data_IF_456527928757
#
_entry.id   IF_456527928757
#
_cell.length_a   1.000
_cell.length_b   1.000
_cell.length_c   1.000
_cell.angle_alpha   90.00
_cell.angle_beta   90.00
_cell.angle_gamma   90.00
#
_symmetry.space_group_name_H-M   'P 1'
#
loop_
_entity.id
_entity.type
_entity.pdbx_description
1 polymer ?
#
# COMPACT_ATOMS: atom_id res chain seq x y z
N UNK A 1 43.25 -2.54 -6.22
CA UNK A 1 42.48 -2.85 -6.36
C UNK A 1 41.65 -2.84 -4.58
N UNK A 2 41.01 -1.40 -4.35
CA UNK A 2 40.13 -1.11 -3.02
C UNK A 2 38.69 -2.59 -3.74
N UNK A 3 38.44 -3.58 -2.97
CA UNK A 3 37.28 -3.86 -2.98
C UNK A 3 36.35 -2.58 -2.22
N UNK A 4 35.27 -1.95 -2.48
CA UNK A 4 34.30 -1.35 -1.88
C UNK A 4 33.29 -1.63 -1.35
N UNK A 5 32.78 -1.57 0.18
CA UNK A 5 31.75 -3.16 0.64
C UNK A 5 30.41 -1.62 0.27
N UNK A 6 29.40 -2.57 -0.38
CA UNK A 6 28.62 -1.71 0.22
C UNK A 6 27.97 -1.33 1.29
N UNK A 7 28.54 -1.77 2.46
CA UNK A 7 28.12 -1.50 3.70
C UNK A 7 29.18 -0.07 4.32
N UNK A 8 29.79 0.46 3.42
CA UNK A 8 30.71 1.43 3.33
C UNK A 8 30.01 2.94 3.64
N UNK A 9 29.25 3.15 3.29
CA UNK A 9 28.19 4.10 3.67
C UNK A 9 26.91 3.96 4.85
N UNK A 10 27.14 3.06 5.77
CA UNK A 10 26.42 2.74 6.48
C UNK A 10 24.75 2.72 6.02
N UNK A 11 24.27 2.25 5.16
CA UNK A 11 23.16 2.49 4.96
C UNK A 11 21.94 1.66 6.08
N UNK A 12 22.59 1.15 7.05
CA UNK A 12 21.63 0.31 7.67
C UNK A 12 21.25 1.53 8.95
N UNK A 13 19.98 2.25 8.77
CA UNK A 13 19.96 2.80 10.30
C UNK A 13 19.86 2.22 11.40
N UNK A 14 19.26 3.17 12.49
CA UNK A 14 18.62 2.72 14.19
C UNK A 14 19.00 1.71 14.57
N UNK A 15 21.04 1.54 14.73
CA UNK A 15 21.25 0.40 15.17
C UNK A 15 21.57 -1.06 13.95
N UNK A 16 20.84 -1.10 13.23
CA UNK A 16 20.61 -2.29 12.08
C UNK A 16 22.27 -2.81 11.89
N UNK A 17 22.72 -3.80 11.41
CA UNK A 17 23.49 -4.71 11.12
C UNK A 17 23.57 -4.38 9.64
N UNK A 18 24.70 -3.97 9.19
CA UNK A 18 24.59 -4.12 7.53
C UNK A 18 25.02 -5.45 7.10
N UNK A 19 24.71 -6.28 6.92
CA UNK A 19 25.48 -7.65 5.75
C UNK A 19 25.79 -7.23 4.54
N UNK A 20 26.86 -7.29 3.64
CA UNK A 20 27.30 -7.00 2.58
C UNK A 20 27.27 -8.76 1.65
N UNK A 21 26.76 -8.44 0.36
CA UNK A 21 26.55 -9.32 -0.12
C UNK A 21 27.77 -8.69 -1.67
N UNK A 22 28.77 -9.47 -1.33
CA UNK A 22 29.96 -9.00 -2.37
C UNK A 22 30.19 -9.10 -3.68
N UNK A 23 29.32 -10.73 -4.25
CA UNK A 23 29.27 -10.84 -5.18
C UNK A 23 28.34 -10.50 -5.98
N UNK A 24 26.92 -9.50 -5.50
CA UNK A 24 26.85 -9.13 -6.03
C UNK A 24 26.26 -7.76 -5.87
N UNK A 25 27.75 -6.73 -4.97
CA UNK A 25 27.73 -5.58 -4.85
C UNK A 25 26.33 -4.93 -4.28
N UNK A 26 25.38 -6.15 -3.45
CA UNK A 26 24.41 -5.53 -2.58
C UNK A 26 24.72 -5.80 -1.41
N UNK A 27 23.82 -4.91 -0.58
CA UNK A 27 23.78 -5.82 1.43
C UNK A 27 22.14 -5.57 1.65
N UNK A 28 22.18 -6.32 2.56
CA UNK A 28 21.07 -6.39 3.68
C UNK A 28 21.07 -6.04 4.97
N UNK A 29 19.94 -5.35 5.31
CA UNK A 29 19.90 -5.02 7.20
C UNK A 29 19.45 -6.07 7.68
N UNK A 30 20.21 -5.96 8.95
CA UNK A 30 19.94 -6.79 10.18
C UNK A 30 18.83 -6.50 11.32
N UNK A 31 18.13 -6.26 11.20
CA UNK A 31 17.27 -4.51 11.86
C UNK A 31 16.78 -5.31 13.63
N UNK A 32 16.98 -4.37 14.46
CA UNK A 32 16.51 -4.93 15.51
C UNK A 32 14.93 -5.35 15.44
N UNK A 33 14.33 -6.01 16.43
CA UNK A 33 12.51 -6.47 16.51
C UNK A 33 11.74 -5.44 16.05
N UNK A 34 11.81 -3.86 16.69
CA UNK A 34 11.36 -3.18 16.32
C UNK A 34 11.30 -1.95 15.20
N UNK A 35 12.43 -2.64 14.38
CA UNK A 35 12.64 -2.19 12.72
C UNK A 35 13.08 -2.94 11.79
N UNK A 36 12.16 -4.47 11.75
CA UNK A 36 12.50 -5.14 10.69
C UNK A 36 11.86 -4.93 9.66
N UNK A 37 10.61 -3.68 9.74
CA UNK A 37 9.61 -3.13 8.31
C UNK A 37 10.07 -3.10 7.32
N UNK A 38 10.98 -2.61 7.27
CA UNK A 38 12.41 -1.73 5.73
C UNK A 38 13.88 -2.36 5.98
N UNK A 39 13.88 -2.11 4.49
CA UNK A 39 15.05 -2.33 3.96
C UNK A 39 16.00 -1.90 4.92
N UNK A 40 16.64 -1.02 5.42
CA UNK A 40 17.84 -0.03 5.90
C UNK A 40 17.18 0.23 7.91
N UNK A 41 16.10 -0.63 8.09
CA UNK A 41 15.88 -0.09 9.11
C UNK A 41 15.08 0.99 9.65
N UNK A 42 14.73 1.55 9.16
CA UNK A 42 13.81 3.16 9.35
C UNK A 42 12.72 3.33 10.47
N UNK A 43 12.99 3.67 10.92
CA UNK A 43 12.32 3.96 12.68
C UNK A 43 10.34 4.24 11.88
N UNK A 44 10.74 5.31 10.90
CA UNK A 44 9.49 5.94 11.35
C UNK A 44 8.51 6.00 10.47
N UNK A 45 8.55 4.69 10.07
CA UNK A 45 7.33 3.90 9.30
C UNK A 45 6.55 2.61 10.31
N UNK A 46 4.89 2.97 10.18
CA UNK A 46 4.23 2.16 11.23
C UNK A 46 3.41 1.05 10.78
N UNK A 47 2.81 0.06 10.44
CA UNK A 47 2.16 -0.47 10.14
C UNK A 47 1.33 -0.18 10.77
N UNK A 48 -0.28 0.17 9.62
CA UNK A 48 -1.32 0.51 10.14
C UNK A 48 -2.29 -0.47 9.15
N UNK A 49 -1.89 -1.29 8.28
CA UNK A 49 -3.10 -1.88 7.84
C UNK A 49 -2.70 -3.29 6.89
N UNK A 50 -3.01 -4.31 7.36
CA UNK A 50 -2.32 -5.89 6.23
C UNK A 50 -2.82 -6.50 6.18
N UNK A 51 -2.76 -7.75 5.14
CA UNK A 51 -3.46 -8.91 4.68
C UNK A 51 -1.79 -9.84 4.63
N UNK A 52 -2.11 -11.03 5.39
CA UNK A 52 -1.09 -11.75 5.15
C UNK A 52 -1.60 -12.62 4.11
N UNK A 53 -0.53 -13.09 3.32
CA UNK A 53 -0.28 -14.76 2.48
C UNK A 53 -1.21 -15.73 2.75
N UNK A 54 -2.24 -16.18 1.84
CA UNK A 54 -2.96 -17.09 2.14
C UNK A 54 -3.91 -16.85 3.34
N UNK A 55 -4.24 -15.85 4.11
CA UNK A 55 -5.36 -15.90 4.50
C UNK A 55 -6.72 -15.70 3.98
N UNK A 56 -8.05 -16.30 4.50
CA UNK A 56 -8.47 -16.58 4.40
C UNK A 56 -10.14 -15.09 4.64
N UNK A 57 -10.62 -14.94 3.61
CA UNK A 57 -11.04 -13.43 3.33
C UNK A 57 -11.71 -13.67 5.17
N UNK A 58 -12.38 -12.65 6.40
CA UNK A 58 -13.17 -12.85 7.45
C UNK A 58 -14.89 -12.54 7.00
N UNK A 59 -15.50 -14.06 7.32
CA UNK A 59 -16.59 -13.40 6.33
C UNK A 59 -17.59 -12.41 7.40
N UNK A 60 -16.80 -12.11 8.69
CA UNK A 60 -17.31 -11.09 9.40
C UNK A 60 -17.18 -9.55 8.64
N UNK A 61 -15.75 -9.61 7.72
CA UNK A 61 -15.10 -8.31 7.68
C UNK A 61 -16.27 -7.70 6.43
N UNK A 62 -16.34 -6.74 6.52
CA UNK A 62 -17.07 -5.67 5.64
C UNK A 62 -16.46 -4.40 4.94
N UNK A 63 -15.66 -4.28 5.43
CA UNK A 63 -14.73 -2.76 5.21
C UNK A 63 -13.39 -3.24 5.76
N UNK A 64 -12.64 -2.79 4.40
CA UNK A 64 -10.93 -2.83 4.60
C UNK A 64 -10.33 -1.41 5.00
N UNK A 65 -11.57 -0.67 5.55
CA UNK A 65 -10.72 0.51 6.53
C UNK A 65 -11.67 0.73 7.92
N UNK A 66 -12.39 -0.68 8.37
CA UNK A 66 -13.15 -1.31 9.55
C UNK A 66 -12.68 -0.12 10.66
N UNK A 67 -11.36 -0.11 11.05
CA UNK A 67 -10.79 -0.07 12.14
C UNK A 67 -10.04 1.31 12.34
N UNK A 68 -10.09 1.89 13.59
CA UNK A 68 -8.94 2.93 14.03
C UNK A 68 -7.30 2.32 14.16
N UNK A 69 -6.58 3.98 14.30
CA UNK A 69 -5.17 3.12 14.40
C UNK A 69 -5.05 2.29 15.15
N UNK A 70 -3.83 1.48 15.21
CA UNK A 70 -3.36 0.67 16.30
C UNK A 70 -4.65 -0.09 16.82
N UNK A 71 -5.80 -0.54 16.37
CA UNK A 71 -6.92 -1.73 16.60
C UNK A 71 -6.26 -2.91 17.02
N UNK A 72 -5.73 -3.55 15.85
CA UNK A 72 -4.95 -5.16 15.61
C UNK A 72 -3.57 -5.34 16.56
N UNK A 73 -3.87 -5.97 16.87
CA UNK A 73 -2.70 -7.15 17.26
C UNK A 73 -1.30 -7.23 16.30
N UNK A 74 -0.22 -6.82 16.93
CA UNK A 74 0.78 -7.33 15.30
C UNK A 74 1.03 -9.01 15.00
N UNK A 75 -0.11 -9.68 15.87
CA UNK A 75 0.12 -11.10 15.11
C UNK A 75 -1.57 -11.70 14.74
N UNK A 76 -1.89 -10.52 14.44
CA UNK A 76 -3.06 -10.88 13.64
C UNK A 76 -3.37 -10.88 11.77
N UNK A 77 -3.67 -12.20 11.67
CA UNK A 77 -3.25 -12.38 10.16
C UNK A 77 -3.75 -11.24 8.80
N UNK A 78 -3.93 -10.07 9.42
CA UNK A 78 -5.01 -9.05 8.48
C UNK A 78 -5.12 -7.91 9.96
N UNK A 79 -4.92 -6.57 9.37
CA UNK A 79 -5.85 -5.84 9.89
C UNK A 79 -6.13 -4.74 8.86
N UNK A 80 -7.62 -4.17 9.18
CA UNK A 80 -8.11 -3.43 8.19
C UNK A 80 -7.90 -1.76 8.74
N UNK A 81 -7.20 -1.70 8.99
CA UNK A 81 -7.19 -0.19 9.82
C UNK A 81 -6.54 1.19 9.20
N UNK A 82 -6.58 2.11 9.35
CA UNK A 82 -6.91 3.36 9.35
C UNK A 82 -5.88 4.46 9.61
N UNK A 83 -5.86 5.46 9.02
CA UNK A 83 -4.53 6.19 9.14
C UNK A 83 -4.83 7.05 10.83
N UNK A 84 -3.18 7.49 11.42
CA UNK A 84 -3.74 7.91 12.91
C UNK A 84 -4.32 9.19 12.15
N UNK A 85 -5.40 9.16 13.29
CA UNK A 85 -6.72 10.78 13.32
C UNK A 85 -6.71 11.50 14.00
N UNK A 86 -4.62 11.86 14.12
CA UNK A 86 -3.76 13.11 14.30
C UNK A 86 -3.08 13.77 13.29
N UNK A 87 -2.98 12.48 11.95
CA UNK A 87 -2.37 12.65 10.99
C UNK A 87 -2.88 13.63 10.26
N UNK A 88 -2.06 14.23 9.66
CA UNK A 88 -2.43 15.54 8.44
C UNK A 88 -1.77 15.39 7.22
N UNK A 89 -2.68 16.02 6.35
CA UNK A 89 -2.00 15.34 4.88
C UNK A 89 -0.84 15.48 4.00
N UNK A 90 -0.14 17.01 4.34
CA UNK A 90 0.86 17.79 4.13
C UNK A 90 1.93 17.21 4.42
N UNK A 91 1.68 16.29 5.91
CA UNK A 91 2.70 15.70 6.53
C UNK A 91 2.65 14.16 6.78
N UNK A 92 2.00 13.36 6.06
CA UNK A 92 1.51 11.94 5.56
C UNK A 92 2.47 11.36 4.45
N UNK A 93 3.18 9.99 4.75
CA UNK A 93 3.74 9.14 3.73
C UNK A 93 3.13 7.95 3.65
N UNK A 94 2.55 7.18 2.89
CA UNK A 94 2.02 5.87 2.75
C UNK A 94 3.11 4.95 1.93
N UNK A 95 3.63 3.83 2.68
CA UNK A 95 4.31 2.81 1.96
C UNK A 95 3.66 1.42 1.94
N UNK A 96 3.70 1.32 0.64
CA UNK A 96 3.39 -0.66 0.45
C UNK A 96 4.15 -1.14 0.15
N UNK A 97 4.04 -2.77 0.74
CA UNK A 97 5.17 -3.77 0.31
C UNK A 97 4.04 -4.69 0.28
N UNK A 98 4.29 -5.48 -0.56
CA UNK A 98 3.47 -6.74 -1.27
C UNK A 98 4.46 -8.36 -0.94
N UNK A 99 3.77 -9.16 -1.24
CA UNK A 99 4.44 -10.63 -0.87
C UNK A 99 5.74 -10.74 -2.31
N UNK A 100 5.12 -10.21 -3.10
CA UNK A 100 6.04 -10.19 -4.29
C UNK A 100 7.50 -9.44 -4.06
N UNK A 101 7.18 -8.42 -2.96
CA UNK A 101 8.68 -7.51 -2.81
C UNK A 101 8.66 -5.99 -3.83
N UNK A 102 7.59 -6.24 -4.23
CA UNK A 102 7.02 -4.58 -5.03
C UNK A 102 6.79 -3.43 -3.68
N UNK A 103 7.53 -2.66 -3.84
CA UNK A 103 7.74 -1.51 -2.51
C UNK A 103 7.36 -0.31 -2.91
N UNK A 104 6.27 0.47 -2.87
CA UNK A 104 5.86 1.66 -3.02
C UNK A 104 5.43 2.59 -2.10
N UNK A 105 5.65 4.12 -2.55
CA UNK A 105 6.11 5.21 -1.58
C UNK A 105 4.97 6.28 -2.42
N UNK A 106 3.85 6.71 -1.86
CA UNK A 106 3.06 7.93 -1.82
C UNK A 106 2.97 8.89 -0.32
N UNK A 107 2.57 9.93 -1.14
CA UNK A 107 2.65 11.58 -0.62
C UNK A 107 1.40 12.03 -0.53
N UNK A 108 0.78 12.01 0.84
CA UNK A 108 -0.95 13.17 0.61
C UNK A 108 -0.79 14.69 0.19
N UNK A 109 1.14 14.58 0.37
CA UNK A 109 1.41 16.30 -0.14
C UNK A 109 1.35 16.25 -1.80
N UNK A 110 0.13 16.35 -2.06
CA UNK A 110 -0.06 16.12 -3.50
C UNK A 110 -1.73 16.96 -4.12
N UNK A 111 -1.03 17.39 -4.79
CA UNK A 111 -2.46 18.37 -5.61
C UNK A 111 -3.14 17.24 -6.58
N UNK A 112 -3.15 15.74 -6.99
CA UNK A 112 -3.71 14.95 -7.61
C UNK A 112 -5.02 14.61 -6.90
N UNK A 113 -6.30 14.68 -7.27
CA UNK A 113 -7.75 14.36 -6.70
C UNK A 113 -7.30 13.36 -5.83
N UNK A 114 -6.87 12.10 -6.84
CA UNK A 114 -6.69 10.89 -6.43
C UNK A 114 -5.92 10.65 -4.95
N UNK A 115 -4.97 11.79 -4.68
CA UNK A 115 -4.49 11.76 -3.35
C UNK A 115 -5.29 12.34 -2.07
N UNK A 116 -6.56 13.26 -2.48
CA UNK A 116 -7.34 14.06 -1.56
C UNK A 116 -8.49 13.23 -1.50
N UNK A 117 -8.79 12.49 -2.29
CA UNK A 117 -9.84 11.14 -2.33
C UNK A 117 -9.41 9.84 -1.53
N UNK A 118 -8.01 9.63 -1.52
CA UNK A 118 -7.51 8.53 -0.97
C UNK A 118 -6.98 8.80 0.71
N UNK A 119 -6.82 10.38 0.99
CA UNK A 119 -6.83 10.58 2.39
C UNK A 119 -8.21 10.69 2.75
N UNK A 120 -9.31 11.28 1.60
CA UNK A 120 -11.21 11.14 2.63
C UNK A 120 -11.35 9.46 2.96
N UNK A 121 -10.84 8.67 2.41
CA UNK A 121 -10.97 7.59 2.31
C UNK A 121 -10.19 6.62 3.70
N UNK A 122 -9.06 6.76 3.57
CA UNK A 122 -7.89 5.96 4.84
C UNK A 122 -7.93 7.01 5.80
N UNK A 123 -8.19 8.26 6.05
CA UNK A 123 -8.03 8.78 7.30
C UNK A 123 -9.59 9.32 7.94
N UNK A 124 -10.44 9.94 6.91
CA UNK A 124 -11.77 10.96 7.19
C UNK A 124 -12.48 9.26 7.40
N UNK A 125 -12.27 7.75 7.01
CA UNK A 125 -13.35 6.82 6.85
C UNK A 125 -14.14 7.84 5.71
N UNK A 126 -14.38 8.32 4.85
CA UNK A 126 -15.67 9.04 4.10
C UNK A 126 -15.34 8.29 2.38
N UNK A 127 -16.88 7.53 2.23
CA UNK A 127 -16.92 6.75 0.72
C UNK A 127 -16.39 7.46 -0.03
N UNK A 128 -15.78 7.01 -0.98
CA UNK A 128 -15.46 7.68 -2.18
C UNK A 128 -16.07 6.95 -3.65
N UNK A 129 -17.20 7.53 -4.24
CA UNK A 129 -17.48 7.26 -5.49
C UNK A 129 -16.96 7.52 -6.79
N UNK A 130 -16.56 6.36 -7.66
CA UNK A 130 -15.90 6.57 -9.15
C UNK A 130 -16.02 7.60 -9.91
N UNK A 131 -16.26 8.68 -9.72
CA UNK A 131 -16.91 10.00 -9.97
C UNK A 131 -16.11 11.08 -9.49
N UNK A 132 -15.95 11.37 -8.14
CA UNK A 132 -15.23 11.99 -7.11
C UNK A 132 -13.80 12.54 -7.15
N UNK A 133 -13.13 10.85 -7.46
CA UNK A 133 -11.78 11.28 -8.03
C UNK A 133 -11.41 11.87 -9.88
N UNK A 134 -12.19 13.44 -9.60
CA UNK A 134 -11.95 13.95 -11.31
C UNK A 134 -11.52 14.79 -11.24
N UNK A 135 -11.10 15.74 -10.28
CA UNK A 135 -11.00 16.75 -10.41
C UNK A 135 -9.36 17.58 -10.79
N UNK A 136 -8.49 16.57 -11.15
CA UNK A 136 -7.31 17.20 -11.85
C UNK A 136 -6.92 16.52 -12.76
N UNK A 137 -5.90 16.92 -13.42
CA UNK A 137 -5.01 16.14 -14.57
C UNK A 137 -3.37 15.57 -14.13
N UNK A 138 -3.14 15.59 -12.53
CA UNK A 138 -2.53 14.86 -12.27
C UNK A 138 -2.65 13.38 -11.55
N UNK A 139 -1.74 12.45 -11.86
CA UNK A 139 -1.36 11.20 -11.48
C UNK A 139 -1.20 11.23 -10.02
N UNK A 140 -1.50 10.81 -9.32
CA UNK A 140 -1.42 10.19 -7.58
C UNK A 140 -0.18 9.02 -7.84
N UNK A 141 0.63 8.97 -9.22
CA UNK A 141 2.21 7.55 -8.88
C UNK A 141 2.74 7.76 -7.77
N UNK A 142 2.76 6.29 -7.25
CA UNK A 142 4.13 6.09 -6.33
C UNK A 142 5.75 6.58 -6.59
N UNK A 143 6.50 6.59 -5.99
CA UNK A 143 8.04 6.72 -5.71
C UNK A 143 7.64 5.19 -5.61
N UNK A 144 8.84 4.56 -6.63
CA UNK A 144 9.23 3.38 -7.05
C UNK A 144 10.44 2.61 -5.74
N UNK A 145 10.41 2.43 -5.02
CA UNK A 145 11.83 1.97 -4.11
C UNK A 145 12.41 0.41 -4.80
N UNK A 146 11.25 -0.44 -4.78
CA UNK A 146 11.59 -1.57 -5.22
C UNK A 146 10.81 -2.39 -6.36
N UNK A 147 11.41 -2.94 -7.25
CA UNK A 147 10.08 -3.39 -8.11
C UNK A 147 9.66 -2.59 -9.54
N UNK A 148 8.91 -2.44 -10.28
CA UNK A 148 8.56 -2.64 -11.90
C UNK A 148 7.53 -1.23 -11.40
N UNK A 149 7.98 -0.17 -12.23
CA UNK A 149 6.77 1.31 -12.39
C UNK A 149 5.80 0.67 -12.95
N UNK A 150 4.56 1.52 -12.10
CA UNK A 150 2.64 1.01 -12.81
C UNK A 150 3.02 1.21 -14.11
N UNK A 151 2.40 0.55 -14.95
CA UNK A 151 2.61 0.60 -16.55
C UNK A 151 0.88 1.59 -16.63
N UNK A 152 0.81 2.09 -16.35
CA UNK A 152 -0.70 3.43 -16.23
C UNK A 152 -0.43 4.51 -14.88
N UNK A 153 -0.86 5.24 -15.05
CA UNK A 153 -1.14 6.85 -14.93
C UNK A 153 -2.54 6.56 -13.64
N UNK A 154 -2.12 6.96 -12.09
CA UNK A 154 -2.88 6.20 -11.26
C UNK A 154 -4.04 7.28 -10.82
N UNK A 155 -5.09 7.81 -11.35
CA UNK A 155 -5.78 8.75 -11.21
C UNK A 155 -6.89 8.82 -10.87
N UNK A 156 -7.13 7.80 -10.71
CA UNK A 156 -8.78 7.38 -9.98
C UNK A 156 -8.53 6.25 -8.81
N UNK A 157 -9.15 7.01 -7.91
CA UNK A 157 -9.40 6.52 -6.37
C UNK A 157 -11.08 6.11 -6.36
N UNK A 158 -11.49 4.65 -5.89
CA UNK A 158 -12.82 4.71 -5.33
C UNK A 158 -12.56 3.83 -3.41
N UNK A 159 -13.38 4.29 -2.88
CA UNK A 159 -13.45 3.14 -1.62
C UNK A 159 -14.94 3.12 -1.25
N UNK A 160 -15.68 2.35 -2.22
CA UNK A 160 -17.39 1.92 -1.64
C UNK A 160 -17.61 0.55 -1.51
N UNK A 161 -18.63 0.37 -1.50
CA UNK A 161 -19.17 -0.97 -1.10
C UNK A 161 -19.08 -1.54 -2.39
N UNK A 162 -18.58 -2.56 -2.39
CA UNK A 162 -18.90 -3.79 -4.01
C UNK A 162 -19.15 -5.39 -3.42
N UNK A 163 -20.27 -6.03 -3.49
CA UNK A 163 -20.28 -7.08 -3.41
C UNK A 163 -20.38 -7.30 -1.76
N UNK A 164 -21.29 -6.16 -0.91
CA UNK A 164 -21.21 -6.72 0.79
C UNK A 164 -19.54 -6.12 1.30
N UNK A 165 -18.73 -5.86 0.66
CA UNK A 165 -17.23 -5.33 1.36
C UNK A 165 -17.22 -4.03 0.65
N UNK A 166 -16.94 -3.17 1.52
CA UNK A 166 -16.50 -1.33 1.59
C UNK A 166 -15.00 -2.06 0.65
N UNK A 167 -14.89 -2.05 -0.13
CA UNK A 167 -13.51 -1.99 -0.96
C UNK A 167 -12.51 -0.85 -1.38
N UNK A 168 -11.40 -0.78 -1.91
CA UNK A 168 -10.75 0.17 -2.16
C UNK A 168 -9.58 -0.20 -3.49
N UNK A 169 -10.06 0.89 -4.24
CA UNK A 169 -8.91 1.09 -6.06
C UNK A 169 -7.71 2.23 -5.90
N UNK A 170 -6.92 2.19 -6.26
CA UNK A 170 -6.57 2.95 -7.00
C UNK A 170 -5.89 2.51 -8.15
N UNK A 171 -6.56 3.22 -9.30
CA UNK A 171 -5.98 2.75 -10.82
C UNK A 171 -6.19 3.94 -11.67
N UNK A 172 -6.07 3.71 -13.14
CA UNK A 172 -5.91 4.73 -13.45
C UNK A 172 -7.10 4.96 -14.59
N UNK A 173 -8.51 4.07 -14.73
CA UNK A 173 -9.58 4.20 -14.92
C UNK A 173 -11.22 4.02 -14.84
N UNK A 174 -11.20 3.46 -13.44
CA UNK A 174 -11.80 2.92 -12.20
C UNK A 174 -12.23 1.43 -12.69
N UNK A 175 -11.09 1.06 -13.05
CA UNK A 175 -11.46 -0.67 -13.17
C UNK A 175 -9.94 -1.50 -12.58
N UNK A 176 -10.16 -2.60 -12.09
CA UNK A 176 -9.05 -3.12 -11.26
C UNK A 176 -7.83 -3.32 -11.88
N UNK A 177 -7.51 -3.75 -13.69
CA UNK A 177 -6.45 -3.80 -14.38
C UNK A 177 -5.69 -2.52 -13.94
N UNK A 178 -4.29 -2.82 -14.05
CA UNK A 178 -3.32 -2.14 -14.55
C UNK A 178 -3.04 -1.07 -12.94
N UNK A 179 -4.19 -0.99 -11.83
CA UNK A 179 -4.12 -0.78 -10.34
C UNK A 179 -2.63 -1.36 -9.50
N UNK A 180 -2.73 -0.04 -8.76
CA UNK A 180 -1.28 -0.02 -7.91
C UNK A 180 -1.80 -0.14 -5.96
N UNK A 181 -3.01 0.12 -5.80
CA UNK A 181 -3.57 -0.78 -4.75
C UNK A 181 -5.36 -0.88 -5.09
N UNK A 182 -5.39 -2.04 -4.96
CA UNK A 182 -6.64 -2.72 -4.97
C UNK A 182 -7.38 -3.95 -3.64
N UNK A 183 -8.20 -3.30 -2.86
CA UNK A 183 -8.49 -4.16 -1.67
C UNK A 183 -9.48 -4.56 -1.38
N UNK A 184 -10.30 -5.60 -1.15
CA UNK A 184 -11.55 -6.08 -0.82
C UNK A 184 -11.79 -7.20 -2.06
N UNK A 185 -12.99 -6.70 -2.55
CA UNK A 185 -13.42 -6.92 -3.66
C UNK A 185 -13.02 -6.27 -5.03
N UNK A 186 -13.25 -6.88 -5.95
CA UNK A 186 -12.90 -5.82 -7.39
C UNK A 186 -13.98 -5.19 -7.54
N UNK A 187 -13.73 -3.88 -7.92
CA UNK A 187 -14.44 -2.71 -9.05
C UNK A 187 -14.64 -2.36 -10.08
N UNK A 188 -15.42 -2.30 -10.74
CA UNK A 188 -15.41 -1.58 -12.01
C UNK A 188 -16.56 -0.27 -12.26
N UNK A 189 -16.02 1.08 -12.27
CA UNK A 189 -17.14 1.85 -12.24
C UNK A 189 -18.09 1.89 -11.14
N UNK A 190 -19.19 1.87 -11.31
CA UNK A 190 -20.58 1.55 -9.74
C UNK A 190 -20.59 -0.08 -10.03
N UNK A 191 -20.16 -0.99 -10.61
CA UNK A 191 -20.34 -2.06 -10.33
C UNK A 191 -18.58 -2.97 -10.56
N UNK A 192 -18.34 -4.16 -10.47
CA UNK A 192 -17.89 -5.24 -11.20
C UNK A 192 -17.70 -5.74 -12.04
N UNK A 193 -16.55 -5.94 -13.01
CA UNK A 193 -16.59 -6.58 -14.26
C UNK A 193 -15.84 -7.84 -14.25
N UNK A 194 -16.32 -9.10 -14.20
CA UNK A 194 -15.38 -10.44 -14.64
C UNK A 194 -14.02 -10.82 -15.39
N UNK A 195 -14.09 -10.03 -16.17
CA UNK A 195 -12.45 -9.63 -17.69
C UNK A 195 -11.98 -9.02 -16.67
N UNK A 196 -12.19 -8.05 -15.62
CA UNK A 196 -11.36 -7.51 -14.81
C UNK A 196 -10.67 -7.89 -13.44
N UNK A 197 -11.72 -8.67 -12.92
CA UNK A 197 -11.27 -9.37 -11.82
C UNK A 197 -12.09 -10.77 -11.19
N UNK A 198 -11.68 -11.40 -10.43
CA UNK A 198 -12.32 -12.45 -10.00
C UNK A 198 -13.73 -12.15 -9.49
N UNK A 199 -15.15 -12.88 -9.84
CA UNK A 199 -16.03 -13.36 -8.88
C UNK A 199 -15.98 -13.19 -7.77
N UNK A 200 -16.83 -12.75 -6.90
CA UNK A 200 -16.57 -13.61 -4.94
C UNK A 200 -15.29 -13.65 -4.72
N UNK A 201 -14.18 -12.97 -5.09
CA UNK A 201 -12.97 -12.96 -5.14
C UNK A 201 -12.65 -12.17 -4.07
N UNK A 202 -12.15 -12.29 -2.81
CA UNK A 202 -11.54 -10.80 -1.99
C UNK A 202 -9.92 -11.44 -1.44
N UNK A 203 -9.32 -10.48 -0.93
CA UNK A 203 -8.31 -10.35 -0.49
C UNK A 203 -7.35 -9.19 -1.01
N UNK A 204 -6.48 -8.62 -1.35
CA UNK A 204 -5.98 -7.93 -2.40
C UNK A 204 -5.06 -8.18 -3.71
N UNK A 205 -4.89 -7.11 -4.70
CA UNK A 205 -4.05 -7.37 -5.35
C UNK A 205 -2.53 -7.18 -5.51
N UNK A 206 -1.69 -7.42 -6.40
CA UNK A 206 0.23 -7.19 -5.88
C UNK A 206 0.02 -5.66 -6.50
N UNK A 207 1.07 -4.92 -5.81
CA UNK A 207 0.86 -3.50 -6.40
C UNK A 207 1.59 -3.43 -7.88
N UNK A 208 2.42 -4.38 -8.30
CA UNK A 208 2.54 -4.11 -9.63
C UNK A 208 1.63 -5.09 -10.61
N UNK A 209 0.45 -4.73 -11.08
CA UNK A 209 -0.75 -5.54 -11.90
C UNK A 209 -0.24 -5.02 -13.40
N UNK A 210 0.54 -6.17 -14.15
CA UNK A 210 0.71 -5.82 -15.48
C UNK A 210 -0.50 -6.65 -16.71
N UNK A 211 -1.59 -7.20 -15.77
CA UNK A 211 -2.52 -7.41 -16.50
C UNK A 211 -3.80 -7.31 -15.39
N UNK A 212 -4.71 -8.39 -15.26
CA UNK A 212 -6.26 -7.94 -14.88
C UNK A 212 -6.58 -9.19 -13.57
N UNK A 213 -5.72 -9.30 -12.54
CA UNK A 213 -6.18 -10.57 -11.59
C UNK A 213 -6.74 -9.35 -10.69
N UNK A 214 -6.80 -8.79 -9.83
CA UNK A 214 -7.39 -8.46 -8.94
C UNK A 214 -7.75 -8.64 -7.55
N UNK A 215 -8.00 -8.24 -6.51
CA UNK A 215 -7.77 -8.85 -5.38
C UNK A 215 -8.42 -10.64 -4.73
N UNK A 216 -7.33 -11.32 -4.59
CA UNK A 216 -7.47 -12.59 -4.24
C UNK A 216 -6.64 -12.96 -2.81
N UNK A 217 -6.74 -14.21 -2.19
CA UNK A 217 -6.37 -14.52 -1.18
C UNK A 217 -4.67 -15.14 -0.99
N UNK A 218 -3.91 -14.97 -2.52
CA UNK A 218 -2.57 -15.26 -2.59
C UNK A 218 -1.79 -14.58 -2.42
N UNK A 219 -2.24 -13.04 -2.30
CA UNK A 219 -1.26 -12.04 -2.18
C UNK A 219 -1.21 -11.47 -0.59
N UNK A 220 0.27 -11.34 -0.51
CA UNK A 220 -0.51 -10.43 1.26
C UNK A 220 0.39 -8.86 0.71
N UNK A 221 -0.13 -7.90 1.62
CA UNK A 221 0.27 -6.47 1.16
C UNK A 221 0.45 -5.92 2.98
N UNK A 222 1.16 -5.16 2.98
CA UNK A 222 1.47 -4.61 4.17
C UNK A 222 1.41 -2.63 3.99
N UNK A 223 0.08 -2.06 4.57
CA UNK A 223 0.67 -0.74 4.27
C UNK A 223 0.94 -0.22 5.57
N UNK A 224 2.29 0.91 5.57
CA UNK A 224 2.82 1.72 6.70
C UNK A 224 2.69 3.17 6.36
N UNK A 225 2.48 3.79 7.77
CA UNK A 225 2.11 5.09 7.41
C UNK A 225 3.96 6.05 8.41
N UNK A 226 4.16 7.34 7.89
CA UNK A 226 5.00 8.01 7.73
C UNK A 226 4.66 9.37 8.29
N UNK A 227 5.05 9.57 9.37
CA UNK A 227 4.38 11.16 9.80
C UNK A 227 5.76 11.56 9.77
N UNK A 228 5.89 13.39 8.70
CA UNK A 228 6.96 13.92 8.59
C UNK A 228 6.89 14.83 9.63
N UNK A 229 7.98 14.58 10.63
CA UNK A 229 8.59 15.68 11.94
C UNK A 229 8.48 16.81 11.24
N UNK A 230 8.00 18.43 10.99
CA UNK A 230 7.98 19.45 10.85
C UNK A 230 9.91 19.47 11.64
N UNK A 231 11.07 19.76 10.70
CA UNK A 231 12.23 20.46 11.56
C UNK A 231 12.19 21.65 11.49
#
# INVERSE_FOLDING_TARGET
FFLQSPCDNEPCLNRGKCIPDYPKNTYRCHCPWDYNVLKNCEKDWIAFWWYDVGTTWPSDEKDVLAYDFGYCEPRDPYCFGRLPADAEADHTEILAVDSEGTEYKWSFNSNASAAGAAWQAFHDHQEVDHWESVGSTSAWNPEVLNGSEPKKDQRKFMYREQNGVKSLLLDDNNCDCYSTLSLGHGMCYRGHNPDYSGVNSFGVDTLYDPTCQGPRSGIGLTLYVRRKTLN
#
